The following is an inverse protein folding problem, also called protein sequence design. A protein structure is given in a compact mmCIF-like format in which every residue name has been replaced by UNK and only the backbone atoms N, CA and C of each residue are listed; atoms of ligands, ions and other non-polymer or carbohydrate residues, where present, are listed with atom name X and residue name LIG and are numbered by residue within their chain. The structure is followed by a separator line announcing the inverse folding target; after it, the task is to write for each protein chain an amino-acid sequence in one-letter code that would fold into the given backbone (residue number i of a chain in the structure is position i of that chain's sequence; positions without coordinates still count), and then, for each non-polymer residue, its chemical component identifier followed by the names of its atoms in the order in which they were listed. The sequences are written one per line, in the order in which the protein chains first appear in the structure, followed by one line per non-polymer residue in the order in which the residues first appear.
data_IF_756643780301
#
_entry.id   IF_756643780301
#
_cell.length_a   1.000
_cell.length_b   1.000
_cell.length_c   1.000
_cell.angle_alpha   90.00
_cell.angle_beta   90.00
_cell.angle_gamma   90.00
#
_symmetry.space_group_name_H-M   'P 1'
#
loop_
_entity.id
_entity.type
_entity.pdbx_description
1 polymer ?
#
# COMPACT_ATOMS: atom_id res chain seq x y z
N UNK A 1 -12.39 34.91 -20.67
CA UNK A 1 -10.83 34.74 -21.42
C UNK A 1 -9.99 34.38 -21.00
N UNK A 2 -10.02 33.13 -21.72
CA UNK A 2 -8.32 32.68 -22.09
C UNK A 2 -7.43 32.81 -22.66
N UNK A 3 -6.21 33.52 -22.74
CA UNK A 3 -5.10 33.56 -23.56
C UNK A 3 -4.29 32.64 -24.39
N UNK A 4 -3.70 32.86 -25.49
CA UNK A 4 -3.19 31.82 -26.26
C UNK A 4 -1.69 31.21 -24.67
N UNK A 5 -1.84 30.64 -24.54
CA UNK A 5 -0.24 29.97 -23.50
C UNK A 5 -0.81 29.63 -22.10
N UNK A 6 -2.31 30.31 -21.77
CA UNK A 6 -2.74 29.78 -20.64
C UNK A 6 -3.41 29.08 -20.17
N UNK A 7 -3.31 28.44 -18.87
CA UNK A 7 -4.19 27.13 -18.30
C UNK A 7 -5.79 27.78 -18.26
N UNK A 8 -6.46 26.67 -18.60
CA UNK A 8 -8.01 26.76 -18.17
C UNK A 8 -8.08 26.78 -16.61
N UNK A 9 -9.03 27.55 -15.80
CA UNK A 9 -8.89 27.26 -14.58
C UNK A 9 -9.81 26.99 -13.82
N UNK A 10 -11.17 26.75 -14.85
CA UNK A 10 -12.63 26.32 -14.47
C UNK A 10 -12.88 25.73 -15.34
N UNK A 11 -13.26 24.64 -15.31
CA UNK A 11 -14.43 23.91 -16.23
C UNK A 11 -15.45 24.65 -17.03
N UNK A 12 -15.58 24.48 -18.67
CA UNK A 12 -16.49 25.69 -18.99
C UNK A 12 -16.99 24.89 -20.45
N UNK A 13 -17.63 26.29 -20.81
CA UNK A 13 -17.77 25.95 -22.37
C UNK A 13 -17.63 26.91 -23.22
N UNK A 14 -16.58 26.51 -24.47
CA UNK A 14 -16.56 27.64 -25.85
C UNK A 14 -17.72 28.46 -26.02
N UNK A 15 -17.49 29.81 -25.90
CA UNK A 15 -18.64 30.77 -26.46
C UNK A 15 -18.25 31.28 -27.72
N UNK A 16 -17.05 31.69 -27.35
CA UNK A 16 -16.42 32.42 -28.68
C UNK A 16 -14.79 32.03 -29.46
N UNK A 17 -14.66 31.73 -30.15
CA UNK A 17 -13.44 31.77 -31.07
C UNK A 17 -13.34 30.44 -30.69
N UNK A 18 -12.10 29.57 -31.72
CA UNK A 18 -11.90 28.70 -31.99
C UNK A 18 -9.93 28.18 -31.85
N UNK A 19 -9.74 26.78 -31.36
CA UNK A 19 -8.47 27.07 -30.98
C UNK A 19 -8.28 25.34 -30.29
N UNK A 20 -6.70 24.96 -30.63
CA UNK A 20 -6.25 23.76 -30.19
C UNK A 20 -5.74 23.99 -28.30
N UNK A 21 -6.39 23.10 -28.28
CA UNK A 21 -6.33 22.77 -26.18
C UNK A 21 -5.47 21.50 -26.49
N UNK A 22 -4.58 21.45 -25.46
CA UNK A 22 -3.88 20.43 -25.06
C UNK A 22 -4.12 19.78 -23.58
N UNK A 23 -4.84 18.95 -23.72
CA UNK A 23 -5.71 18.39 -22.51
C UNK A 23 -4.57 17.01 -22.03
N UNK A 24 -3.86 16.69 -22.10
CA UNK A 24 -2.65 15.93 -22.26
C UNK A 24 -2.17 15.64 -20.89
N UNK A 25 -2.84 16.99 -19.69
CA UNK A 25 -2.78 16.59 -18.49
C UNK A 25 -3.73 15.94 -17.58
N UNK A 26 -4.88 15.76 -18.28
CA UNK A 26 -6.37 15.36 -18.25
C UNK A 26 -6.21 13.65 -19.02
N UNK A 27 -5.96 13.69 -20.23
CA UNK A 27 -6.34 12.70 -20.83
C UNK A 27 -5.32 11.55 -21.07
N UNK A 28 -3.89 12.17 -20.93
CA UNK A 28 -2.65 11.47 -21.19
C UNK A 28 -2.28 11.15 -22.75
N UNK A 29 -3.39 11.79 -23.48
CA UNK A 29 -3.11 11.86 -25.37
C UNK A 29 -2.16 12.96 -25.41
N UNK A 30 -1.23 12.91 -26.11
CA UNK A 30 -0.66 13.64 -26.81
C UNK A 30 -1.08 14.85 -27.98
N UNK A 31 -1.97 14.39 -28.33
CA UNK A 31 -2.77 15.08 -29.73
C UNK A 31 -3.78 16.37 -29.52
N UNK A 32 -3.21 17.66 -29.89
CA UNK A 32 -4.40 18.16 -29.91
C UNK A 32 -5.77 18.48 -29.92
N UNK A 33 -6.78 18.52 -29.50
CA UNK A 33 -8.15 18.97 -29.35
C UNK A 33 -8.84 20.20 -29.80
N UNK A 34 -9.02 20.22 -31.47
CA UNK A 34 -9.53 21.37 -31.61
C UNK A 34 -11.30 21.76 -30.75
N UNK A 35 -11.18 23.17 -29.93
CA UNK A 35 -12.12 23.69 -29.31
C UNK A 35 -13.21 24.83 -30.27
N UNK A 36 -14.06 24.17 -30.67
CA UNK A 36 -15.30 25.41 -31.09
C UNK A 36 -16.35 25.70 -30.44
N UNK A 37 -17.17 26.78 -30.43
CA UNK A 37 -18.02 27.64 -29.85
C UNK A 37 -19.03 26.08 -29.56
N UNK A 38 -19.52 26.18 -28.21
CA UNK A 38 -20.25 24.97 -28.11
C UNK A 38 -19.94 23.62 -27.20
N UNK A 39 -18.38 23.45 -27.43
CA UNK A 39 -17.28 22.36 -27.33
C UNK A 39 -17.22 22.51 -25.70
N UNK A 40 -17.08 21.87 -24.87
CA UNK A 40 -16.53 21.85 -23.27
C UNK A 40 -15.07 21.86 -23.07
N UNK A 41 -14.81 22.41 -22.18
CA UNK A 41 -13.35 22.47 -21.73
C UNK A 41 -12.79 22.29 -20.02
N UNK A 42 -12.09 21.65 -19.96
CA UNK A 42 -11.79 21.39 -18.47
C UNK A 42 -10.03 22.03 -17.91
N UNK A 43 -10.49 22.16 -16.93
CA UNK A 43 -9.80 22.98 -16.24
C UNK A 43 -8.37 22.24 -16.06
N UNK A 44 -7.31 23.14 -15.76
CA UNK A 44 -5.84 22.26 -15.78
C UNK A 44 -5.39 22.27 -17.74
N UNK A 45 -6.08 22.00 -18.20
CA UNK A 45 -5.61 21.65 -19.68
C UNK A 45 -5.30 22.91 -20.25
N UNK A 46 -4.40 23.27 -21.14
CA UNK A 46 -3.66 24.63 -21.95
C UNK A 46 -3.95 24.88 -23.09
N UNK A 47 -4.46 26.33 -23.37
CA UNK A 47 -5.04 26.82 -24.64
C UNK A 47 -3.62 27.03 -25.39
N UNK A 48 -3.26 26.59 -26.46
CA UNK A 48 -2.56 26.80 -27.57
C UNK A 48 -2.81 27.34 -28.77
N UNK A 49 -3.88 27.67 -29.79
CA UNK A 49 -4.41 28.03 -30.04
C UNK A 49 -4.24 29.79 -30.37
N UNK A 50 -5.28 30.32 -30.64
CA UNK A 50 -6.26 32.00 -30.41
C UNK A 50 -7.06 31.94 -28.90
N UNK A 51 -7.25 33.09 -28.79
CA UNK A 51 -7.92 33.43 -27.65
C UNK A 51 -9.49 32.28 -27.66
N UNK A 52 -9.50 32.17 -26.48
CA UNK A 52 -10.89 31.59 -26.37
C UNK A 52 -11.91 32.57 -25.13
N UNK A 53 -13.05 32.78 -25.32
CA UNK A 53 -14.21 33.36 -24.81
C UNK A 53 -15.13 32.03 -24.00
N UNK A 54 -14.85 31.47 -22.68
CA UNK A 54 -15.88 30.81 -22.07
C UNK A 54 -16.64 30.84 -21.31
N UNK A 55 -17.48 30.08 -21.12
CA UNK A 55 -18.63 30.46 -19.67
C UNK A 55 -18.06 29.47 -18.89
N UNK A 56 -18.33 29.74 -17.44
CA UNK A 56 -17.40 28.73 -16.50
C UNK A 56 -18.98 28.03 -16.21
N UNK A 57 -18.44 26.26 -16.20
CA UNK A 57 -19.67 25.23 -16.00
C UNK A 57 -19.39 25.04 -14.11
N UNK A 58 -18.13 24.80 -13.72
CA UNK A 58 -18.18 24.52 -12.38
C UNK A 58 -16.95 25.07 -12.14
N UNK A 59 -16.44 25.56 -10.59
CA UNK A 59 -15.94 26.19 -10.27
C UNK A 59 -15.17 25.83 -9.17
N UNK A 60 -13.96 25.76 -8.75
CA UNK A 60 -13.58 25.46 -6.98
C UNK A 60 -12.71 24.04 -7.06
N UNK A 61 -13.88 23.60 -6.01
CA UNK A 61 -13.53 21.84 -5.74
C UNK A 61 -14.62 21.15 -6.70
N UNK A 62 -15.96 21.59 -7.10
CA UNK A 62 -16.54 20.93 -8.50
C UNK A 62 -15.45 20.79 -9.61
N UNK A 63 -14.78 21.35 -9.88
CA UNK A 63 -13.83 20.94 -10.96
C UNK A 63 -13.50 19.30 -11.29
N UNK A 64 -13.35 18.98 -12.64
CA UNK A 64 -13.11 17.19 -12.86
C UNK A 64 -11.27 17.08 -11.98
N UNK A 65 -10.55 18.51 -12.24
CA UNK A 65 -9.00 18.33 -11.35
C UNK A 65 -9.22 18.02 -9.90
N UNK A 66 -10.50 18.91 -9.64
CA UNK A 66 -10.57 18.81 -7.99
C UNK A 66 -11.16 17.48 -7.46
N UNK A 67 -11.71 17.11 -7.85
CA UNK A 67 -12.21 15.97 -7.98
C UNK A 67 -11.30 14.95 -8.53
N UNK A 68 -10.01 15.22 -9.01
CA UNK A 68 -8.99 14.35 -9.02
C UNK A 68 -7.84 14.16 -7.88
N UNK A 69 -7.90 15.30 -7.67
CA UNK A 69 -6.67 15.83 -6.73
C UNK A 69 -7.11 15.09 -5.19
N UNK A 70 -8.78 15.37 -4.83
CA UNK A 70 -9.16 15.17 -3.59
C UNK A 70 -9.55 13.42 -3.62
N UNK A 71 -9.54 12.69 -4.59
CA UNK A 71 -9.64 11.26 -4.65
C UNK A 71 -8.59 10.69 -4.56
N UNK A 72 -7.19 11.41 -4.93
CA UNK A 72 -6.03 11.16 -4.79
C UNK A 72 -5.30 11.60 -3.20
N UNK A 73 -6.03 12.56 -2.56
CA UNK A 73 -5.82 13.48 -1.23
C UNK A 73 -6.63 12.31 -0.74
N UNK A 74 -7.66 11.72 -0.69
CA UNK A 74 -8.55 11.27 0.02
C UNK A 74 -7.55 9.70 0.36
N UNK A 75 -6.84 9.20 -0.32
CA UNK A 75 -6.07 7.70 -0.10
C UNK A 75 -4.62 7.97 0.27
N UNK A 76 -4.54 9.16 0.31
CA UNK A 76 -2.80 9.78 1.00
C UNK A 76 -2.53 9.33 1.92
N UNK A 77 -2.85 9.59 3.57
CA UNK A 77 -3.22 10.13 5.12
C UNK A 77 -3.19 9.19 6.17
N UNK A 78 -3.33 7.66 6.16
CA UNK A 78 -3.43 6.57 6.60
C UNK A 78 -2.18 6.10 7.37
N UNK A 79 -2.50 5.99 9.07
CA UNK A 79 -1.13 5.53 9.69
C UNK A 79 -1.48 3.91 9.45
N UNK A 80 -0.42 2.81 9.16
CA UNK A 80 -0.18 1.77 9.16
C UNK A 80 -1.60 1.27 9.94
N UNK A 81 -2.32 -0.16 9.69
CA UNK A 81 -3.56 -0.38 10.84
C UNK A 81 -2.87 -1.27 11.36
N UNK A 82 -1.84 -2.28 11.43
CA UNK A 82 -0.59 -2.44 12.79
C UNK A 82 -0.43 -1.56 13.41
N UNK A 83 0.29 -0.91 13.26
CA UNK A 83 0.78 0.07 14.10
C UNK A 83 -0.39 1.03 14.99
N UNK A 84 -1.58 1.13 14.37
CA UNK A 84 -2.88 1.72 15.16
C UNK A 84 -3.07 0.38 16.08
N UNK A 85 -2.92 -0.82 15.65
CA UNK A 85 -3.52 -1.97 16.71
C UNK A 85 -2.27 -1.67 18.24
N UNK A 86 -1.04 -1.53 17.90
CA UNK A 86 -0.13 -1.26 18.48
C UNK A 86 -0.56 -0.20 19.98
N UNK A 87 -0.84 0.93 19.13
CA UNK A 87 -0.91 1.99 19.99
C UNK A 87 -1.90 2.33 20.58
N UNK A 88 -3.25 1.37 20.22
CA UNK A 88 -4.18 1.14 21.26
C UNK A 88 -4.15 -0.02 22.03
N UNK A 89 -3.40 -1.16 21.67
CA UNK A 89 -2.82 -1.87 22.94
C UNK A 89 -2.72 -1.41 24.06
N UNK A 90 -1.14 0.07 23.65
CA UNK A 90 -0.41 0.10 24.63
C UNK A 90 -1.31 1.85 25.61
N UNK A 91 -2.47 2.05 24.56
CA UNK A 91 -3.26 2.90 25.19
C UNK A 91 -3.91 2.18 26.64
N UNK A 92 -4.34 0.90 25.87
CA UNK A 92 -5.66 -0.53 27.10
C UNK A 92 -4.16 -0.45 28.32
N UNK A 93 -3.13 -0.58 27.78
CA UNK A 93 -2.01 -1.43 28.45
C UNK A 93 -1.23 -0.78 29.39
N UNK A 94 -0.89 0.72 29.31
CA UNK A 94 -0.27 1.63 30.39
C UNK A 94 -1.01 1.96 31.75
N UNK A 95 -2.53 1.94 31.33
CA UNK A 95 -3.64 2.26 32.95
C UNK A 95 -3.62 0.82 33.49
N UNK A 96 -3.63 -0.42 32.83
CA UNK A 96 -4.08 -1.09 33.71
C UNK A 96 -2.54 -1.96 34.52
N UNK A 97 -1.28 -1.56 33.95
CA UNK A 97 -0.16 -2.02 34.45
C UNK A 97 -0.04 -1.14 35.46
N UNK A 98 -0.31 0.24 35.38
CA UNK A 98 -0.52 1.49 36.88
C UNK A 98 -1.52 0.67 37.93
N UNK A 99 -2.86 0.27 37.27
CA UNK A 99 -3.63 -0.51 38.88
C UNK A 99 -3.05 -1.65 38.85
N UNK A 100 -2.54 -2.75 38.04
CA UNK A 100 -1.72 -3.81 38.87
C UNK A 100 -0.63 -3.31 39.88
N UNK A 101 -0.18 -2.89 39.56
CA UNK A 101 1.29 -2.00 40.47
C UNK A 101 0.70 -2.04 42.01
N UNK A 102 -0.20 -0.87 41.32
CA UNK A 102 -1.21 -0.11 42.74
C UNK A 102 -1.73 -1.45 43.96
N UNK A 103 -1.98 -2.16 43.36
CA UNK A 103 -2.77 -3.87 44.04
C UNK A 103 -1.66 -4.29 44.08
N UNK A 104 -0.88 -4.77 43.71
CA UNK A 104 0.53 -5.12 43.77
C UNK A 104 1.33 -4.32 45.29
N UNK A 105 1.45 -2.99 45.52
CA UNK A 105 1.95 -2.21 46.19
C UNK A 105 1.07 -2.68 47.26
N UNK A 106 -0.29 -2.64 47.16
CA UNK A 106 -1.47 -2.80 48.30
C UNK A 106 -1.39 -4.15 48.76
N UNK A 107 -1.73 -5.20 47.88
CA UNK A 107 -1.52 -6.53 48.49
C UNK A 107 -0.53 -6.64 49.56
N UNK A 108 0.94 -6.56 49.15
CA UNK A 108 2.07 -6.44 49.72
C UNK A 108 2.36 -5.80 51.13
N UNK A 109 1.59 -4.67 51.05
CA UNK A 109 1.56 -3.72 52.94
C UNK A 109 0.76 -4.84 53.59
N UNK A 110 -0.94 -5.15 52.87
CA UNK A 110 -1.66 -5.53 54.01
C UNK A 110 -1.03 -6.87 54.37
N UNK A 111 -0.47 -7.82 53.22
CA UNK A 111 0.45 -8.96 53.80
C UNK A 111 1.55 -8.76 54.86
N UNK A 112 2.29 -8.16 54.46
CA UNK A 112 3.06 -7.44 55.72
C UNK A 112 2.93 -7.16 56.86
N UNK A 113 1.48 -6.15 56.79
CA UNK A 113 1.25 -5.87 58.09
C UNK A 113 0.74 -6.93 59.16
N UNK A 114 -0.18 -8.05 58.11
CA UNK A 114 -0.82 -9.25 59.04
C UNK A 114 0.23 -10.24 59.52
N UNK A 115 1.18 -10.50 58.75
CA UNK A 115 2.39 -11.43 58.87
C UNK A 115 3.13 -11.03 59.54
N UNK A 116 3.22 -9.48 60.49
CA UNK A 116 4.19 -9.13 61.36
C UNK A 116 5.64 -8.77 60.93
N UNK A 117 5.63 -8.20 59.72
CA UNK A 117 7.13 -7.59 59.54
C UNK A 117 7.12 -6.23 59.99
N UNK A 118 8.22 -5.72 60.40
CA UNK A 118 8.85 -4.35 61.15
C UNK A 118 8.41 -3.23 60.02
N UNK A 119 8.06 -2.26 60.59
CA UNK A 119 7.13 -1.06 59.54
C UNK A 119 8.20 -1.02 58.30
N UNK A 120 9.42 -1.01 58.60
CA UNK A 120 10.12 -0.57 57.55
C UNK A 120 10.79 -1.45 56.92
N UNK A 121 10.77 -2.62 56.93
CA UNK A 121 10.54 -3.73 55.94
C UNK A 121 9.16 -3.86 55.09
N UNK A 122 8.31 -3.97 55.73
CA UNK A 122 7.17 -4.20 55.10
C UNK A 122 6.63 -3.05 53.71
N UNK A 123 7.21 -1.56 53.95
CA UNK A 123 7.37 -0.60 52.89
C UNK A 123 7.96 -1.20 51.91
N UNK A 124 9.24 -1.69 51.89
CA UNK A 124 10.83 -2.53 51.25
C UNK A 124 10.11 -3.22 50.31
N UNK A 125 9.27 -4.31 50.94
CA UNK A 125 8.96 -5.73 50.54
C UNK A 125 7.50 -5.41 49.56
N UNK A 126 7.08 -4.27 49.90
CA UNK A 126 5.92 -3.99 49.13
C UNK A 126 5.93 -2.95 47.64
N UNK A 127 7.43 -1.94 47.99
CA UNK A 127 7.69 -0.95 46.81
C UNK A 127 8.23 -1.56 45.82
N UNK A 128 9.13 -2.90 45.97
CA UNK A 128 10.28 -3.48 45.42
C UNK A 128 9.54 -4.49 43.82
N UNK A 129 8.11 -5.17 44.80
CA UNK A 129 7.30 -6.15 43.53
C UNK A 129 6.75 -5.11 42.60
N UNK A 130 6.08 -3.95 43.27
CA UNK A 130 5.54 -2.68 42.97
C UNK A 130 5.99 -2.13 41.53
N UNK A 131 7.57 -1.52 41.59
CA UNK A 131 8.49 -1.25 41.12
C UNK A 131 8.78 -2.21 39.55
N UNK A 132 9.27 -3.13 39.83
CA UNK A 132 9.29 -4.70 39.12
C UNK A 132 8.07 -4.87 38.14
N UNK A 133 6.89 -4.29 38.73
CA UNK A 133 5.93 -4.90 37.60
C UNK A 133 5.58 -3.30 36.88
N UNK A 134 6.27 -2.48 36.81
CA UNK A 134 6.23 -1.26 35.92
C UNK A 134 7.15 -1.32 35.45
N UNK A 135 8.94 -1.76 35.60
CA UNK A 135 9.56 -2.08 35.44
C UNK A 135 9.85 -2.98 33.75
N UNK A 136 8.99 -4.26 34.26
CA UNK A 136 9.01 -5.32 33.31
C UNK A 136 7.82 -4.97 32.33
N UNK A 137 6.90 -4.13 32.61
CA UNK A 137 6.00 -3.88 31.78
C UNK A 137 5.35 -3.01 30.72
N UNK A 138 6.73 -2.14 30.43
CA UNK A 138 7.93 -1.58 29.56
C UNK A 138 7.07 -1.67 28.26
N UNK A 139 6.32 -1.29 27.31
CA UNK A 139 5.42 -1.69 26.03
C UNK A 139 6.91 -1.42 25.04
N UNK A 140 8.18 -0.94 25.02
CA UNK A 140 9.20 -0.40 24.44
C UNK A 140 9.40 -1.47 23.07
N UNK A 141 9.54 -2.74 23.69
CA UNK A 141 9.32 -3.75 22.03
C UNK A 141 8.25 -3.48 21.14
N UNK A 142 7.21 -3.52 21.99
CA UNK A 142 5.99 -3.60 21.13
C UNK A 142 5.71 -2.24 20.35
N UNK A 143 6.01 -1.20 20.59
CA UNK A 143 6.68 -0.02 20.15
C UNK A 143 7.20 -0.04 18.66
N UNK A 144 8.22 -0.22 19.53
CA UNK A 144 9.51 -0.54 18.36
C UNK A 144 9.28 -1.87 16.77
N UNK A 145 8.22 -2.91 17.24
CA UNK A 145 8.36 -3.94 16.73
C UNK A 145 7.52 -3.85 15.02
N UNK A 146 6.84 -2.95 15.34
CA UNK A 146 6.59 -2.45 13.47
C UNK A 146 7.05 -1.40 13.06
N UNK A 147 7.15 -0.63 13.56
CA UNK A 147 8.36 0.65 12.59
C UNK A 147 9.43 -0.40 11.91
N UNK A 148 10.42 -0.87 13.05
CA UNK A 148 11.40 -1.24 12.88
C UNK A 148 11.21 -2.25 11.36
N UNK A 149 10.48 -3.14 11.87
CA UNK A 149 10.08 -4.14 10.40
C UNK A 149 9.85 -3.67 9.12
N UNK A 150 9.14 -2.16 9.45
CA UNK A 150 8.09 -1.92 8.32
C UNK A 150 9.90 -1.42 6.91
N UNK A 151 10.29 -0.59 8.43
CA UNK A 151 12.16 -0.07 7.52
C UNK A 151 13.08 -0.77 7.02
N UNK A 152 12.96 -1.79 7.75
CA UNK A 152 13.38 -3.04 6.86
C UNK A 152 13.15 -4.00 5.59
N UNK A 153 11.59 -4.13 5.58
CA UNK A 153 11.09 -4.54 4.42
C UNK A 153 11.26 -3.16 3.24
N UNK A 154 10.67 -2.29 3.50
CA UNK A 154 10.53 -1.33 2.38
C UNK A 154 12.40 -0.78 2.49
N UNK A 155 13.02 -0.69 2.83
CA UNK A 155 14.76 -0.93 2.43
C UNK A 155 15.10 -1.96 1.81
N UNK A 156 14.63 -3.26 2.37
CA UNK A 156 14.61 -4.58 1.52
C UNK A 156 14.48 -4.17 -0.11
N UNK A 157 12.92 -3.73 0.23
CA UNK A 157 12.07 -3.79 -1.03
C UNK A 157 13.24 -2.64 -2.23
N UNK A 158 13.37 -1.72 -1.67
CA UNK A 158 14.01 -0.75 -2.69
C UNK A 158 15.65 -1.62 -3.20
N UNK A 159 16.54 -2.04 -2.20
CA UNK A 159 17.30 -3.00 -2.81
C UNK A 159 16.82 -3.81 -3.94
N UNK A 160 15.63 -4.09 -4.03
CA UNK A 160 15.38 -5.52 -5.28
C UNK A 160 14.61 -4.44 -5.84
N UNK A 161 14.30 -3.22 -5.94
CA UNK A 161 13.92 -1.99 -7.35
C UNK A 161 12.34 -2.18 -7.01
N UNK A 162 11.95 -2.14 -6.00
CA UNK A 162 10.62 -2.25 -5.37
C UNK A 162 10.08 -1.06 -4.66
N UNK A 163 9.60 -0.13 -5.21
CA UNK A 163 9.78 1.15 -4.17
C UNK A 163 7.76 1.02 -3.30
N UNK A 164 7.64 0.98 -2.16
CA UNK A 164 6.75 0.93 -1.20
C UNK A 164 6.35 2.42 -0.82
N UNK A 165 5.46 2.98 -1.05
CA UNK A 165 5.50 4.67 -0.33
C UNK A 165 4.91 4.62 1.03
N UNK A 166 4.01 3.93 1.50
CA UNK A 166 4.04 3.91 2.96
C UNK A 166 3.65 2.21 3.61
N UNK A 167 3.80 2.34 4.57
CA UNK A 167 3.73 1.03 5.80
C UNK A 167 2.25 0.28 5.22
N UNK A 168 1.66 0.98 5.22
CA UNK A 168 -0.01 0.64 5.28
C UNK A 168 0.05 -0.02 3.46
N UNK A 169 0.42 0.27 2.84
CA UNK A 169 0.39 -0.66 1.45
C UNK A 169 1.46 -1.44 1.60
N UNK A 170 2.40 -1.50 2.38
CA UNK A 170 2.97 -2.97 3.01
C UNK A 170 1.80 -4.10 3.48
N UNK A 171 1.38 -3.64 4.23
CA UNK A 171 0.16 -4.40 5.34
C UNK A 171 -1.10 -5.21 4.36
N UNK A 172 -1.56 -4.24 3.16
CA UNK A 172 -2.92 -4.33 2.83
C UNK A 172 -2.20 -5.14 1.07
N UNK A 173 -0.73 -5.47 0.89
CA UNK A 173 -0.20 -5.69 0.24
C UNK A 173 -0.43 -7.06 0.31
N UNK A 174 -0.17 -7.52 2.07
CA UNK A 174 0.41 -8.38 2.49
C UNK A 174 -1.09 -9.91 2.00
N UNK A 175 -2.09 -8.92 2.07
CA UNK A 175 -3.78 -9.65 2.09
C UNK A 175 -4.01 -9.14 0.18
N UNK A 176 -3.74 -9.19 -0.52
CA UNK A 176 -3.85 -9.37 -1.83
C UNK A 176 -4.39 -11.28 -2.05
N UNK A 177 -5.31 -11.18 -2.48
CA UNK A 177 -5.80 -12.33 -3.32
C UNK A 177 -6.76 -12.71 -4.18
N UNK A 178 -6.51 -11.23 -5.28
CA UNK A 178 -6.79 -11.03 -6.33
C UNK A 178 -5.77 -10.08 -6.77
N UNK A 179 -5.44 -10.44 -7.92
CA UNK A 179 -4.02 -9.45 -8.99
C UNK A 179 -4.85 -9.58 -10.38
N UNK A 180 -5.22 -8.22 -10.49
CA UNK A 180 -5.61 -7.47 -12.01
C UNK A 180 -4.54 -7.15 -12.94
N UNK A 181 -4.56 -7.51 -13.63
CA UNK A 181 -3.51 -7.05 -14.84
C UNK A 181 -3.51 -6.36 -16.10
N UNK A 182 -3.33 -4.82 -16.21
CA UNK A 182 -3.28 -4.75 -17.36
C UNK A 182 -2.63 -5.67 -18.59
N UNK A 183 -2.79 -5.70 -19.89
CA UNK A 183 -2.32 -6.69 -20.89
C UNK A 183 -1.37 -5.87 -21.46
N UNK A 184 -1.58 -4.35 -22.18
CA UNK A 184 -0.44 -4.15 -22.52
C UNK A 184 0.71 -3.12 -21.93
N UNK A 185 1.66 -3.72 -22.04
CA UNK A 185 2.61 -3.02 -21.43
C UNK A 185 3.10 -3.40 -20.37
N UNK A 186 2.41 -4.32 -19.50
CA UNK A 186 2.02 -5.05 -18.46
C UNK A 186 2.59 -6.60 -18.49
N UNK A 187 1.83 -7.65 -19.37
CA UNK A 187 2.07 -9.13 -19.81
C UNK A 187 2.72 -8.98 -20.89
N UNK A 188 2.41 -7.99 -21.80
CA UNK A 188 2.98 -7.64 -23.14
C UNK A 188 4.04 -6.82 -23.06
N UNK A 189 5.13 -6.78 -24.16
CA UNK A 189 5.95 -5.78 -24.04
C UNK A 189 5.39 -4.28 -24.64
N UNK A 190 4.11 -4.23 -24.97
CA UNK A 190 3.31 -3.13 -25.96
C UNK A 190 3.65 -3.15 -27.27
N UNK A 191 3.36 -2.70 -28.26
CA UNK A 191 3.63 -2.74 -29.87
C UNK A 191 4.75 -1.44 -29.76
N UNK A 192 5.77 -1.47 -30.32
CA UNK A 192 7.03 -0.69 -30.18
C UNK A 192 6.99 -0.39 -31.78
N UNK A 193 6.96 1.39 -32.10
CA UNK A 193 7.22 1.42 -33.77
C UNK A 193 8.59 2.05 -33.23
N UNK A 194 9.36 0.23 -34.06
CA UNK A 194 10.79 1.15 -34.50
C UNK A 194 10.72 1.60 -36.15
N UNK A 195 11.17 3.00 -35.63
CA UNK A 195 11.62 3.16 -37.32
C UNK A 195 13.02 3.11 -37.91
N UNK A 196 13.52 1.99 -38.54
CA UNK A 196 14.58 2.09 -39.05
C UNK A 196 14.30 2.27 -40.50
N UNK A 197 15.30 3.20 -41.15
CA UNK A 197 15.68 3.29 -42.18
C UNK A 197 14.03 3.94 -42.98
N UNK A 198 13.54 4.98 -42.72
CA UNK A 198 11.59 5.21 -43.20
C UNK A 198 10.80 4.01 -43.18
N UNK A 199 11.14 2.63 -42.97
CA UNK A 199 10.03 1.93 -42.76
C UNK A 199 10.00 2.07 -41.74
N UNK A 200 8.08 1.91 -41.16
CA UNK A 200 7.78 1.83 -39.77
C UNK A 200 7.65 0.26 -39.61
N UNK A 201 8.39 -0.19 -38.75
CA UNK A 201 8.35 -1.83 -38.64
C UNK A 201 7.69 -1.93 -36.86
N UNK A 202 6.19 -2.23 -37.31
CA UNK A 202 4.67 -2.55 -35.89
C UNK A 202 5.21 -4.02 -35.98
N UNK A 203 6.29 -3.71 -34.41
CA UNK A 203 6.35 -5.14 -34.12
C UNK A 203 4.83 -5.48 -33.12
N UNK A 204 4.80 -6.60 -33.56
CA UNK A 204 3.56 -7.07 -32.79
C UNK A 204 3.38 -7.28 -31.02
N UNK A 205 2.39 -7.00 -30.23
CA UNK A 205 2.67 -7.26 -29.03
C UNK A 205 2.92 -8.72 -28.52
N UNK A 206 3.78 -8.81 -27.90
CA UNK A 206 4.61 -9.48 -27.05
C UNK A 206 4.86 -9.84 -26.07
N UNK A 207 4.31 -11.29 -25.79
CA UNK A 207 4.22 -12.13 -24.22
C UNK A 207 5.40 -11.66 -23.46
N UNK A 208 5.63 -11.32 -22.51
CA UNK A 208 6.99 -11.48 -21.46
C UNK A 208 7.39 -12.56 -21.50
N UNK A 209 8.55 -13.08 -21.55
CA UNK A 209 8.91 -14.42 -21.26
C UNK A 209 8.36 -14.62 -19.67
N UNK A 210 9.05 -14.35 -19.09
CA UNK A 210 8.40 -14.34 -17.26
C UNK A 210 7.21 -14.25 -16.99
N UNK A 211 6.13 -13.57 -17.73
CA UNK A 211 4.58 -13.58 -17.58
C UNK A 211 4.38 -15.13 -16.96
N UNK A 212 4.20 -15.90 -18.15
CA UNK A 212 3.55 -17.19 -17.21
C UNK A 212 4.45 -17.69 -16.07
N UNK A 213 5.18 -17.69 -15.52
CA UNK A 213 5.90 -18.14 -14.34
C UNK A 213 5.58 -17.28 -13.44
N UNK A 214 5.33 -15.71 -13.68
CA UNK A 214 4.93 -15.30 -12.57
C UNK A 214 3.36 -15.11 -12.23
N UNK A 215 2.52 -15.28 -13.08
CA UNK A 215 1.17 -15.97 -13.34
C UNK A 215 0.76 -17.53 -12.55
N UNK A 216 1.94 -18.41 -12.78
CA UNK A 216 1.57 -19.30 -12.08
C UNK A 216 2.02 -19.54 -10.53
N UNK A 217 3.16 -18.41 -10.76
CA UNK A 217 3.41 -18.47 -8.71
C UNK A 217 2.56 -17.78 -8.00
N UNK A 218 1.64 -16.98 -8.41
CA UNK A 218 0.63 -15.97 -8.12
C UNK A 218 -0.83 -17.12 -7.96
N UNK A 219 -0.80 -18.10 -8.26
CA UNK A 219 -1.70 -18.87 -8.22
C UNK A 219 -1.16 -20.19 -7.29
N UNK A 220 -0.08 -20.08 -6.93
CA UNK A 220 0.64 -21.03 -5.61
C UNK A 220 0.71 -20.43 -4.66
N UNK A 221 0.45 -18.75 -4.75
CA UNK A 221 0.37 -18.21 -3.77
C UNK A 221 -1.55 -17.99 -3.17
N UNK A 222 -2.35 -18.90 -4.05
CA UNK A 222 -3.56 -18.84 -3.54
C UNK A 222 -4.31 -17.16 -4.29
N UNK A 223 -3.85 -16.76 -4.74
CA UNK A 223 -3.94 -15.51 -5.51
C UNK A 223 -4.31 -15.28 -7.20
N UNK A 224 -5.78 -14.74 -7.76
CA UNK A 224 -6.22 -15.21 -8.84
C UNK A 224 -6.30 -13.93 -9.12
N UNK A 225 -5.52 -14.26 -10.71
CA UNK A 225 -5.15 -13.51 -11.80
C UNK A 225 -6.23 -13.16 -12.49
N UNK A 226 -6.34 -12.37 -12.84
CA UNK A 226 -7.19 -11.82 -13.79
C UNK A 226 -6.36 -10.39 -14.86
N UNK A 227 -7.19 -10.22 -15.94
CA UNK A 227 -6.70 -9.25 -17.27
C UNK A 227 -7.61 -8.39 -17.06
N UNK A 228 -7.68 -7.34 -17.94
CA UNK A 228 -8.69 -6.50 -18.44
C UNK A 228 -7.50 -6.09 -19.22
N UNK A 229 -8.18 -5.80 -20.52
CA UNK A 229 -7.70 -4.98 -22.10
C UNK A 229 -8.58 -4.46 -22.53
N UNK A 230 -8.25 -3.74 -23.40
CA UNK A 230 -9.26 -2.71 -24.37
C UNK A 230 -8.88 -3.56 -25.72
N UNK A 231 -8.69 -4.82 -25.82
CA UNK A 231 -8.49 -5.35 -27.25
C UNK A 231 -10.00 -5.96 -27.11
N UNK A 232 -10.09 -6.56 -28.56
CA UNK A 232 -10.74 -7.61 -28.97
C UNK A 232 -11.25 -9.14 -27.85
N UNK A 233 -12.44 -9.31 -27.85
CA UNK A 233 -12.24 -10.53 -27.14
C UNK A 233 -11.26 -12.12 -27.92
N UNK A 234 -11.24 -11.74 -28.98
CA UNK A 234 -10.27 -13.11 -29.86
C UNK A 234 -8.97 -12.81 -29.24
N UNK A 235 -8.17 -11.43 -29.07
CA UNK A 235 -6.89 -11.12 -29.01
C UNK A 235 -6.35 -11.41 -27.31
N UNK A 236 -7.26 -11.40 -26.89
CA UNK A 236 -7.28 -11.20 -25.29
C UNK A 236 -7.82 -12.58 -24.90
N UNK A 237 -8.12 -13.31 -25.26
CA UNK A 237 -8.41 -14.62 -24.86
C UNK A 237 -7.15 -15.66 -25.05
N UNK A 238 -6.70 -15.10 -26.78
CA UNK A 238 -5.06 -15.68 -26.71
C UNK A 238 -4.12 -15.49 -25.78
N UNK A 239 -4.01 -14.44 -25.21
CA UNK A 239 -3.07 -14.02 -24.55
C UNK A 239 -3.14 -14.33 -23.19
N UNK A 240 -4.46 -14.18 -22.43
CA UNK A 240 -4.99 -14.87 -21.64
C UNK A 240 -4.32 -16.35 -21.04
N UNK A 241 -4.60 -17.07 -21.91
CA UNK A 241 -4.81 -18.37 -22.57
C UNK A 241 -3.15 -18.83 -22.62
N UNK A 242 -2.43 -17.90 -22.93
CA UNK A 242 -0.81 -18.65 -23.37
C UNK A 242 -0.42 -17.99 -21.71
N UNK A 243 -0.52 -17.05 -21.05
CA UNK A 243 0.15 -16.51 -19.81
C UNK A 243 -1.18 -17.64 -18.31
N UNK A 244 -1.90 -18.13 -18.87
CA UNK A 244 -2.50 -18.91 -17.95
C UNK A 244 -3.42 -18.46 -17.17
N UNK A 245 -4.05 -17.26 -17.55
CA UNK A 245 -5.43 -16.44 -16.61
C UNK A 245 -6.56 -17.08 -17.58
N UNK A 246 -7.33 -18.00 -16.79
CA UNK A 246 -8.86 -18.18 -16.51
C UNK A 246 -10.12 -17.65 -17.30
N UNK A 247 -10.44 -17.80 -18.74
CA UNK A 247 -11.46 -16.92 -19.71
C UNK A 247 -12.54 -16.31 -18.66
N UNK A 248 -12.89 -16.96 -17.50
CA UNK A 248 -13.81 -16.54 -16.37
C UNK A 248 -13.23 -14.93 -15.84
N UNK A 249 -12.16 -14.82 -15.53
CA UNK A 249 -11.38 -13.57 -15.00
C UNK A 249 -10.72 -12.66 -16.27
N UNK A 250 -11.44 -12.67 -17.18
CA UNK A 250 -10.77 -11.77 -18.48
C UNK A 250 -12.29 -10.74 -18.74
N UNK A 251 -11.36 -9.66 -18.89
CA UNK A 251 -12.47 -8.37 -19.10
C UNK A 251 -12.11 -7.92 -20.09
N UNK A 252 -12.47 -7.75 -21.60
CA UNK A 252 -12.05 -6.88 -22.41
C UNK A 252 -12.62 -6.06 -22.68
N UNK A 253 -12.34 -5.67 -24.21
CA UNK A 253 -13.09 -4.08 -24.74
C UNK A 253 -13.53 -2.88 -23.91
N UNK A 254 -12.66 -2.99 -22.82
CA UNK A 254 -12.93 -1.84 -21.92
C UNK A 254 -11.87 -0.55 -22.48
N UNK A 255 -12.44 0.92 -22.16
CA UNK A 255 -11.93 2.01 -22.29
C UNK A 255 -11.06 2.59 -20.75
N UNK A 256 -10.33 3.43 -21.12
CA UNK A 256 -9.32 3.49 -19.96
C UNK A 256 -10.14 4.11 -18.64
N UNK A 257 -11.34 5.19 -18.98
CA UNK A 257 -12.19 5.76 -18.09
C UNK A 257 -13.20 4.12 -17.24
N UNK A 258 -13.05 2.95 -17.87
CA UNK A 258 -14.24 2.83 -17.21
C UNK A 258 -13.19 1.22 -16.46
N UNK A 259 -11.97 1.34 -16.81
CA UNK A 259 -11.10 0.23 -15.91
C UNK A 259 -11.26 0.38 -14.51
N UNK A 260 -11.09 1.42 -14.13
CA UNK A 260 -11.71 2.04 -12.32
C UNK A 260 -12.88 1.37 -12.28
N UNK A 261 -13.83 1.40 -12.67
CA UNK A 261 -15.30 0.91 -12.55
C UNK A 261 -15.46 -1.37 -12.83
N UNK A 262 -14.32 -1.20 -13.42
CA UNK A 262 -14.67 -2.76 -13.61
C UNK A 262 -13.56 -3.33 -12.38
N UNK A 263 -12.60 -2.68 -11.61
CA UNK A 263 -12.04 -3.16 -10.42
C UNK A 263 -13.11 -3.12 -9.74
N UNK A 264 -13.98 -2.42 -9.42
CA UNK A 264 -14.74 -2.75 -8.56
C UNK A 264 -16.44 -4.09 -8.66
N UNK A 265 -16.55 -3.94 -10.12
CA UNK A 265 -16.84 -5.80 -10.41
C UNK A 265 -16.09 -6.63 -10.07
N UNK A 266 -15.14 -6.48 -10.42
CA UNK A 266 -13.94 -7.69 -10.13
C UNK A 266 -13.72 -7.75 -8.27
N UNK A 267 -13.92 -6.77 -7.66
CA UNK A 267 -13.97 -7.13 -6.14
C UNK A 267 -15.11 -7.33 -5.62
N UNK A 268 -16.36 -6.85 -6.01
CA UNK A 268 -17.58 -7.41 -5.56
C UNK A 268 -17.78 -8.79 -6.20
N UNK A 269 -17.29 -9.63 -7.53
CA UNK A 269 -17.50 -11.06 -7.61
C UNK A 269 -16.37 -11.57 -6.26
N UNK A 270 -15.23 -11.31 -6.29
CA UNK A 270 -14.33 -11.96 -5.66
C UNK A 270 -14.74 -12.05 -4.16
N UNK A 271 -15.36 -10.94 -3.78
CA UNK A 271 -15.96 -10.77 -2.25
C UNK A 271 -16.96 -11.35 -2.09
N UNK A 272 -17.99 -12.41 -3.02
CA UNK A 272 -18.86 -14.05 -2.67
C UNK A 272 -18.20 -14.78 -2.19
N UNK A 273 -17.19 -14.73 -2.43
CA UNK A 273 -16.54 -16.04 -1.67
C UNK A 273 -15.08 -15.86 -0.28
N UNK A 274 -14.57 -14.53 -0.33
CA UNK A 274 -13.89 -14.22 0.42
C UNK A 274 -13.88 -12.76 0.51
N UNK A 275 -13.17 -11.87 1.54
CA UNK A 275 -13.13 -10.55 1.74
C UNK A 275 -11.70 -10.61 0.31
N UNK A 276 -12.21 -9.58 -0.56
CA UNK A 276 -11.13 -9.75 -1.43
C UNK A 276 -10.28 -8.08 -1.23
N UNK A 277 -8.96 -8.83 -1.77
CA UNK A 277 -8.05 -7.44 -1.68
C UNK A 277 -7.47 -7.06 -2.69
N UNK A 278 -7.90 -6.52 -3.67
CA UNK A 278 -7.25 -6.31 -5.31
C UNK A 278 -6.17 -5.36 -5.39
N UNK A 279 -5.45 -6.18 -5.99
CA UNK A 279 -4.10 -5.32 -6.37
C UNK A 279 -4.68 -5.12 -8.22
N UNK A 280 -4.18 -3.99 -8.70
CA UNK A 280 -4.38 -3.29 -10.00
C UNK A 280 -2.56 -3.58 -10.27
N UNK A 281 -2.32 -4.13 -11.53
CA UNK A 281 -0.84 -4.00 -12.24
C UNK A 281 -0.56 -3.14 -13.48
N UNK A 282 -0.37 -2.22 -13.52
CA UNK A 282 -0.53 -1.05 -15.10
C UNK A 282 0.77 -0.64 -15.74
N UNK A 283 1.50 -0.33 -16.49
CA UNK A 283 2.19 0.64 -16.74
C UNK A 283 2.08 2.42 -17.07
N UNK A 284 0.81 2.51 -16.77
CA UNK A 284 0.51 3.94 -17.57
C UNK A 284 -0.26 5.19 -16.93
N UNK A 285 -0.24 6.61 -18.13
CA UNK A 285 -1.24 7.42 -17.92
C UNK A 285 -2.62 7.11 -17.30
N UNK A 286 -2.90 6.36 -18.32
CA UNK A 286 -4.23 5.76 -19.13
C UNK A 286 -5.16 4.27 -17.41
N UNK A 287 -4.29 3.81 -16.48
CA UNK A 287 -4.54 2.99 -15.56
C UNK A 287 -4.60 3.43 -14.10
N UNK A 288 -3.82 4.80 -14.18
CA UNK A 288 -4.01 5.97 -12.66
C UNK A 288 -4.81 5.69 -12.20
N UNK A 289 -6.33 5.59 -12.97
CA UNK A 289 -7.61 5.90 -12.32
C UNK A 289 -7.78 4.76 -11.66
N UNK A 290 -7.32 3.58 -12.36
CA UNK A 290 -7.58 2.04 -12.18
C UNK A 290 -6.33 1.70 -11.02
N UNK A 291 -5.28 1.90 -10.82
CA UNK A 291 -4.22 2.22 -10.03
C UNK A 291 -4.68 3.02 -8.59
N UNK A 292 -5.21 3.99 -8.82
CA UNK A 292 -5.48 4.62 -7.39
C UNK A 292 -7.03 4.01 -6.78
N UNK A 293 -7.84 3.02 -7.97
CA UNK A 293 -9.09 2.94 -6.99
C UNK A 293 -8.82 1.28 -6.53
N UNK A 294 -7.90 1.12 -6.96
CA UNK A 294 -7.25 -0.15 -6.21
C UNK A 294 -7.45 -0.48 -4.97
N UNK A 295 -7.62 -1.88 -4.10
CA UNK A 295 -6.98 -1.57 -2.89
C UNK A 295 -5.34 -1.50 -2.90
N UNK A 296 -4.22 -1.98 -4.01
CA UNK A 296 -3.04 -1.93 -3.55
C UNK A 296 -2.49 -1.64 -5.40
N UNK A 297 -2.05 0.13 -6.18
CA UNK A 297 -1.93 0.07 -7.47
C UNK A 297 -0.28 -0.11 -7.35
N UNK A 298 0.08 -1.42 -8.29
CA UNK A 298 1.13 -1.47 -8.39
C UNK A 298 1.71 -1.09 -10.41
N UNK A 299 2.08 0.12 -9.58
CA UNK A 299 2.86 1.02 -11.32
C UNK A 299 4.00 -0.05 -11.57
N UNK A 300 4.08 -0.06 -12.80
CA UNK A 300 5.57 -0.47 -13.78
C UNK A 300 6.53 0.99 -13.71
N UNK A 301 7.29 1.05 -13.56
CA UNK A 301 8.24 2.12 -13.92
C UNK A 301 8.55 2.24 -15.25
N UNK A 302 8.47 1.91 -16.38
CA UNK A 302 8.21 2.07 -17.87
C UNK A 302 7.05 3.30 -17.83
N UNK A 303 6.47 3.41 -16.86
CA UNK A 303 4.89 4.37 -16.73
C UNK A 303 5.75 6.13 -16.36
N UNK A 304 4.60 7.08 -17.22
CA UNK A 304 5.33 8.42 -16.82
C UNK A 304 5.42 8.75 -15.46
N UNK A 305 5.73 10.45 -14.85
CA UNK A 305 6.15 10.55 -13.84
C UNK A 305 4.69 10.36 -12.69
N UNK A 306 3.24 10.61 -13.63
CA UNK A 306 1.98 10.43 -13.37
C UNK A 306 1.67 9.19 -12.51
N UNK A 307 1.83 7.87 -13.25
CA UNK A 307 1.27 6.92 -12.63
C UNK A 307 2.62 6.13 -11.43
N UNK A 308 3.76 6.76 -11.56
CA UNK A 308 4.49 6.54 -10.10
C UNK A 308 3.92 7.37 -9.16
N UNK A 309 3.42 8.50 -9.55
CA UNK A 309 2.65 9.09 -8.17
C UNK A 309 0.97 8.47 -7.95
N UNK A 310 0.55 8.14 -8.77
CA UNK A 310 -0.99 7.10 -8.48
C UNK A 310 -0.69 5.90 -8.06
N UNK A 311 0.43 5.12 -8.22
CA UNK A 311 1.23 3.75 -7.65
C UNK A 311 1.03 3.74 -6.41
N UNK A 312 0.70 2.85 -5.37
CA UNK A 312 0.92 2.97 -4.27
C UNK A 312 2.41 1.73 -3.68
N UNK A 313 2.54 1.03 -5.10
CA UNK A 313 3.74 0.14 -5.30
C UNK A 313 4.43 0.26 -6.89
N UNK A 314 5.80 0.53 -6.96
CA UNK A 314 6.16 1.20 -7.74
C UNK A 314 7.37 -0.11 -7.82
N UNK A 315 7.21 -0.26 -9.56
CA UNK A 315 8.49 -1.43 -9.81
C UNK A 315 9.44 -1.03 -10.47
N UNK A 316 10.64 -0.76 -10.05
CA UNK A 316 11.81 0.07 -11.27
C UNK A 316 12.21 -0.82 -12.11
N UNK A 317 11.87 -2.19 -12.18
CA UNK A 317 12.16 -3.43 -13.86
C UNK A 317 11.15 -3.11 -14.05
N UNK A 318 10.84 -3.24 -15.35
CA UNK A 318 9.15 -3.69 -16.36
C UNK A 318 9.08 -5.37 -16.38
N UNK A 319 9.26 -6.05 -15.14
CA UNK A 319 9.42 -7.53 -15.21
C UNK A 319 8.28 -7.76 -14.08
N UNK A 320 7.18 -8.71 -14.69
CA UNK A 320 6.33 -9.33 -14.00
C UNK A 320 6.39 -9.77 -13.12
N UNK A 321 7.64 -10.64 -12.51
CA UNK A 321 8.12 -11.05 -11.66
C UNK A 321 8.31 -10.18 -10.27
N UNK A 322 8.28 -9.02 -10.53
CA UNK A 322 8.79 -8.16 -9.32
C UNK A 322 7.42 -7.75 -8.40
N UNK A 323 6.25 -8.06 -9.20
CA UNK A 323 4.73 -8.23 -8.68
C UNK A 323 5.06 -9.06 -7.75
N UNK A 324 5.19 -10.51 -8.05
CA UNK A 324 5.46 -11.72 -6.83
C UNK A 324 6.28 -11.12 -5.68
N UNK A 325 7.35 -10.71 -6.12
CA UNK A 325 8.50 -10.40 -4.73
C UNK A 325 8.01 -9.36 -4.27
N UNK A 326 6.96 -8.39 -4.88
CA UNK A 326 6.46 -6.84 -3.69
C UNK A 326 5.68 -7.88 -2.83
N UNK A 327 4.96 -8.99 -3.69
CA UNK A 327 3.94 -9.59 -2.97
C UNK A 327 4.57 -10.25 -1.40
N UNK A 328 5.36 -10.87 -2.15
CA UNK A 328 5.98 -12.19 -0.81
C UNK A 328 7.07 -11.31 0.35
N UNK A 329 7.60 -10.16 -0.03
CA UNK A 329 7.89 -9.49 0.55
C UNK A 329 7.37 -8.61 1.87
N UNK A 330 6.02 -8.50 0.89
CA UNK A 330 4.93 -8.00 1.98
C UNK A 330 4.49 -8.84 3.05
N UNK A 331 3.90 -10.41 2.25
CA UNK A 331 4.12 -11.14 3.77
C UNK A 331 5.30 -11.38 4.53
N UNK A 332 6.37 -11.66 4.23
CA UNK A 332 7.42 -11.89 5.27
C UNK A 332 7.30 -10.89 5.67
N UNK A 333 7.02 -9.30 5.93
CA UNK A 333 7.49 -8.23 6.41
C UNK A 333 6.30 -8.22 7.46
N UNK A 334 5.14 -8.50 7.36
CA UNK A 334 4.00 -8.50 8.17
C UNK A 334 4.26 -10.16 9.27
N UNK A 335 4.66 -11.37 8.98
CA UNK A 335 5.23 -12.03 9.61
C UNK A 335 6.15 -11.92 10.68
N UNK A 336 6.92 -11.33 10.57
CA UNK A 336 8.14 -10.21 10.91
C UNK A 336 7.28 -9.63 12.27
N UNK A 337 6.85 -8.56 11.64
CA UNK A 337 5.86 -7.89 12.97
C UNK A 337 5.15 -8.98 13.77
N UNK A 338 4.16 -10.16 13.26
CA UNK A 338 3.50 -10.84 13.97
C UNK A 338 4.10 -11.40 14.95
N UNK A 339 5.53 -11.95 14.47
CA UNK A 339 6.11 -12.64 15.22
C UNK A 339 6.86 -11.65 16.72
N UNK A 340 7.33 -10.56 16.24
CA UNK A 340 7.26 -9.74 16.66
C UNK A 340 6.79 -9.27 18.45
N UNK A 341 5.66 -9.02 17.69
CA UNK A 341 4.43 -8.50 18.95
C UNK A 341 3.83 -9.66 19.53
N UNK A 342 4.16 -11.12 19.19
CA UNK A 342 3.59 -11.88 19.49
C UNK A 342 4.82 -12.48 20.78
N UNK A 343 6.25 -12.17 20.36
CA UNK A 343 7.11 -12.49 21.72
C UNK A 343 7.11 -11.06 22.51
N UNK A 344 6.81 -9.96 22.44
CA UNK A 344 6.41 -8.99 23.91
C UNK A 344 5.96 -9.03 24.68
N UNK A 345 4.26 -9.70 23.60
CA UNK A 345 3.48 -10.12 24.67
C UNK A 345 3.32 -11.56 25.62
N UNK A 346 4.06 -12.52 25.14
CA UNK A 346 3.67 -13.32 25.89
C UNK A 346 5.19 -13.26 26.74
N UNK A 347 6.23 -12.27 26.56
CA UNK A 347 7.07 -11.75 27.53
C UNK A 347 6.55 -11.40 28.27
N UNK A 348 5.74 -10.12 28.36
CA UNK A 348 4.91 -9.41 29.55
C UNK A 348 3.69 -10.26 29.95
N UNK A 349 3.19 -10.95 29.49
CA UNK A 349 2.22 -12.16 29.74
C UNK A 349 2.58 -13.11 31.08
N UNK A 350 3.95 -13.20 31.07
CA UNK A 350 4.80 -14.38 31.67
C UNK A 350 5.90 -13.17 33.11
N UNK A 351 6.36 -12.09 32.87
CA UNK A 351 7.33 -11.71 33.43
C UNK A 351 6.22 -10.44 34.41
N UNK A 352 4.99 -10.69 34.19
CA UNK A 352 3.87 -9.42 35.30
C UNK A 352 3.71 -10.33 36.03
N UNK A 353 2.89 -11.27 35.98
CA UNK A 353 2.73 -12.22 37.53
C UNK A 353 3.80 -12.81 38.27
N UNK A 354 5.03 -13.03 37.63
CA UNK A 354 6.49 -12.98 38.49
C UNK A 354 7.01 -11.77 38.92
N UNK A 355 6.75 -10.18 38.80
CA UNK A 355 7.14 -9.51 39.32
C UNK A 355 6.03 -9.57 40.70
N UNK A 356 4.20 -9.73 40.28
CA UNK A 356 3.48 -9.20 41.42
C UNK A 356 3.66 -10.10 42.44
N UNK A 357 4.22 -11.65 42.40
CA UNK A 357 4.58 -12.42 43.33
C UNK A 357 6.17 -11.62 44.17
N UNK A 358 6.14 -11.15 43.87
CA UNK A 358 7.56 -10.68 44.04
C UNK A 358 9.10 -11.68 44.08
N UNK A 359 8.90 -12.39 43.23
CA UNK A 359 9.94 -13.63 42.60
C UNK A 359 11.13 -12.62 41.98
N UNK A 360 10.31 -11.61 40.65
CA UNK A 360 11.33 -10.67 40.43
C UNK A 360 12.12 -9.49 40.94
N UNK A 361 13.37 -10.01 40.79
CA UNK A 361 13.97 -8.11 41.39
C UNK A 361 13.78 -7.33 40.32
N UNK A 362 13.92 -6.06 40.44
CA UNK A 362 13.79 -4.65 39.17
C UNK A 362 14.75 -4.67 38.71
N UNK A 363 16.30 -4.91 38.92
CA UNK A 363 17.52 -4.69 38.50
C UNK A 363 17.08 -6.26 37.03
N UNK A 364 16.37 -7.08 37.37
CA UNK A 364 16.19 -8.74 36.35
C UNK A 364 15.00 -7.85 35.57
N UNK A 365 14.09 -7.33 36.36
CA UNK A 365 13.15 -6.71 35.38
C UNK A 365 13.04 -5.85 33.82
N UNK A 366 14.33 -5.29 34.62
CA UNK A 366 14.75 -3.91 33.07
C UNK A 366 15.85 -4.52 32.11
N UNK A 367 16.81 -5.84 33.10
CA UNK A 367 18.06 -6.60 32.27
C UNK A 367 16.97 -7.07 30.88
N UNK A 368 15.86 -7.57 31.28
CA UNK A 368 15.01 -8.48 30.81
C UNK A 368 14.20 -7.53 29.89
N UNK A 369 13.76 -6.46 29.84
CA UNK A 369 13.02 -5.26 29.15
C UNK A 369 14.16 -5.50 28.14
N UNK A 370 15.45 -4.87 28.42
CA UNK A 370 16.77 -4.75 27.02
C UNK A 370 16.76 -5.86 26.51
N UNK A 371 16.47 -6.97 26.89
CA UNK A 371 16.74 -8.22 26.03
C UNK A 371 15.51 -8.49 25.49
N UNK A 372 14.22 -8.30 25.30
CA UNK A 372 13.30 -8.09 24.70
C UNK A 372 13.24 -7.19 23.59
N UNK A 373 13.80 -6.31 23.74
CA UNK A 373 13.68 -5.05 22.69
C UNK A 373 14.78 -5.49 21.65
N UNK A 374 15.99 -6.11 22.47
CA UNK A 374 17.12 -6.46 21.23
C UNK A 374 16.57 -7.48 20.25
N UNK A 375 15.95 -8.68 20.82
CA UNK A 375 15.11 -9.95 20.34
C UNK A 375 14.31 -9.37 18.96
N UNK A 376 13.60 -8.50 19.06
CA UNK A 376 12.59 -7.72 18.35
C UNK A 376 13.26 -7.04 17.26
N UNK A 377 13.85 -6.11 17.58
CA UNK A 377 15.07 -5.36 16.70
C UNK A 377 15.58 -6.22 15.77
N UNK A 378 16.54 -7.76 16.38
CA UNK A 378 17.36 -8.60 15.98
C UNK A 378 16.67 -9.82 14.78
N UNK A 379 15.26 -9.85 15.10
CA UNK A 379 14.39 -11.10 14.10
C UNK A 379 13.88 -9.90 13.26
N UNK A 380 13.70 -8.70 13.63
CA UNK A 380 13.50 -7.51 12.03
C UNK A 380 14.30 -7.55 10.74
N UNK A 381 15.76 -7.24 11.33
CA UNK A 381 17.12 -7.32 10.99
C UNK A 381 17.00 -8.89 9.62
N UNK A 382 16.54 -9.91 10.59
CA UNK A 382 16.77 -10.99 9.47
C UNK A 382 16.08 -11.11 8.38
N UNK A 383 15.23 -10.43 8.04
CA UNK A 383 14.88 -9.50 6.53
C UNK A 383 15.37 -9.06 6.15
N UNK A 384 16.54 -8.70 6.10
CA UNK A 384 17.66 -8.50 5.51
C UNK A 384 18.55 -9.72 4.12
N UNK A 385 18.19 -10.81 4.95
CA UNK A 385 18.55 -11.91 4.11
C UNK A 385 17.65 -12.62 3.72
N UNK A 386 16.54 -11.86 2.82
CA UNK A 386 15.17 -12.32 2.62
C UNK A 386 15.36 -12.47 0.84
N UNK A 387 14.92 -13.57 0.34
CA UNK A 387 15.47 -13.80 -0.90
C UNK A 387 13.73 -14.46 -1.53
N UNK A 388 13.52 -13.75 -2.55
CA UNK A 388 12.34 -13.82 -3.46
C UNK A 388 12.44 -15.65 -3.86
N UNK A 389 11.45 -16.09 -4.14
CA UNK A 389 11.15 -17.15 -4.15
C UNK A 389 11.52 -17.63 -6.22
N UNK A 390 11.55 -16.33 -6.50
CA UNK A 390 11.84 -16.57 -8.15
C UNK A 390 12.71 -15.55 -8.25
#
# INVERSE_FOLDING_TARGET
IIRKGDNFPVDGEVTDGESNVDESMLTGEAELVVKKPGDGVSAGTVNLGHDLTIVAKSVGGDTQLAHIIQAVEDAESTKPSIQRLADKIAGIFVPAIFTIAAITFVGWLIYGAFFGGEPGDVVKNAILPAIAVICVACPCALGLATPTALMVGMGKGAELGILIKDGEMLETACKINTCVFDKTGTLTTGVVLDTQDASIVVENDQIKPEAKDAISHLKSLSITPWMVSGDKRERATEIAASVGIAPENLVCEVLPTEKGDKIDEIRAKANETSQAVVAFVGDGINDAPALAKADVGIAMSSGTDVAIDAGSIVLMHNKVTDVVRAIELSKATLRKIKQNLFWALIYNCIMIPLAVFGILAPAVAGAAMALSSVTVVSNSLLLKRFKATL
#
